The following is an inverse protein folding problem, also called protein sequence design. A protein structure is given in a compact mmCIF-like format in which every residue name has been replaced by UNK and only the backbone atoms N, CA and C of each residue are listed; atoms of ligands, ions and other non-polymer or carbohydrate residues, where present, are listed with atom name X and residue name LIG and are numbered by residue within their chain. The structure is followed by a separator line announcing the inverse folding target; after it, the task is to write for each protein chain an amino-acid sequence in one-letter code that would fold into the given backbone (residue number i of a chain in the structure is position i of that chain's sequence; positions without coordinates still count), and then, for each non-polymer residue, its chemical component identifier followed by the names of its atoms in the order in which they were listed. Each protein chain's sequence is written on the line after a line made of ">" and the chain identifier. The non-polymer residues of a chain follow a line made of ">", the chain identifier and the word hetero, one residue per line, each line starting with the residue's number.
data_IF_741791737215
#
_entry.id   IF_741791737215
#
_cell.length_a   1.000
_cell.length_b   1.000
_cell.length_c   1.000
_cell.angle_alpha   90.00
_cell.angle_beta   90.00
_cell.angle_gamma   90.00
#
_symmetry.space_group_name_H-M   'P 1'
#
loop_
_entity.id
_entity.type
_entity.pdbx_description
1 polymer ?
#
# COMPACT_ATOMS: atom_id res chain seq x y z
N UNK A 1 -19.40 -18.84 4.50
CA UNK A 1 -18.34 -19.16 4.24
C UNK A 1 -17.46 -18.97 2.77
N UNK A 2 -17.09 -17.58 1.99
CA UNK A 2 -17.11 -17.60 0.70
C UNK A 2 -15.52 -18.73 0.73
N UNK A 3 -15.83 -19.44 -0.68
CA UNK A 3 -15.43 -21.10 -0.92
C UNK A 3 -13.73 -20.51 -0.68
N UNK A 4 -13.24 -21.89 -0.73
CA UNK A 4 -11.75 -21.90 -1.09
C UNK A 4 -11.16 -21.29 -2.31
N UNK A 5 -10.43 -19.85 -2.02
CA UNK A 5 -9.89 -18.50 -2.91
C UNK A 5 -8.84 -20.03 -3.96
N UNK A 6 -9.46 -19.81 -4.84
CA UNK A 6 -8.41 -21.18 -5.99
C UNK A 6 -7.40 -20.23 -5.82
N UNK A 7 -6.30 -20.35 -5.75
CA UNK A 7 -4.47 -19.69 -5.74
C UNK A 7 -3.89 -20.61 -6.70
N UNK A 8 -3.43 -20.43 -7.95
CA UNK A 8 -2.66 -21.28 -8.51
C UNK A 8 -1.05 -21.13 -8.24
N UNK A 9 -0.29 -21.73 -8.34
CA UNK A 9 0.77 -21.58 -8.65
C UNK A 9 1.45 -21.13 -10.01
N UNK A 10 1.75 -19.55 -10.29
CA UNK A 10 1.85 -18.97 -11.03
C UNK A 10 3.61 -18.73 -12.18
N UNK A 11 3.73 -19.48 -12.88
CA UNK A 11 4.33 -18.89 -13.77
C UNK A 11 5.19 -17.51 -13.24
N UNK A 12 6.31 -17.08 -13.68
CA UNK A 12 6.54 -15.87 -13.76
C UNK A 12 6.01 -14.55 -14.81
N UNK A 13 5.01 -13.54 -14.50
CA UNK A 13 3.88 -13.03 -15.16
C UNK A 13 4.77 -12.06 -16.14
N UNK A 14 6.47 -11.70 -15.84
CA UNK A 14 7.40 -11.08 -16.83
C UNK A 14 8.24 -12.05 -17.40
N UNK A 15 8.06 -13.22 -17.36
CA UNK A 15 9.05 -13.94 -18.35
C UNK A 15 8.61 -15.59 -18.65
N UNK A 16 7.60 -15.88 -18.00
CA UNK A 16 6.90 -17.22 -18.33
C UNK A 16 7.63 -18.21 -17.58
N UNK A 17 8.43 -18.07 -16.65
CA UNK A 17 10.00 -19.20 -15.75
C UNK A 17 8.83 -19.51 -14.80
N UNK A 18 8.54 -20.69 -15.02
CA UNK A 18 7.84 -22.07 -13.65
C UNK A 18 8.60 -21.40 -12.65
N UNK A 19 9.76 -21.57 -12.60
CA UNK A 19 10.67 -21.48 -11.37
C UNK A 19 10.32 -20.22 -10.25
N UNK A 20 11.24 -20.54 -9.54
CA UNK A 20 11.72 -19.33 -8.59
C UNK A 20 11.92 -19.70 -6.98
N UNK A 21 13.00 -19.26 -6.23
CA UNK A 21 13.41 -19.82 -4.80
C UNK A 21 12.35 -18.64 -4.27
N UNK A 22 11.98 -19.15 -2.82
CA UNK A 22 11.19 -18.72 -1.84
C UNK A 22 12.19 -18.09 -0.94
N UNK A 23 11.60 -16.96 -0.65
CA UNK A 23 12.29 -15.79 -0.07
C UNK A 23 11.93 -15.70 1.78
N UNK A 24 10.31 -15.66 1.44
CA UNK A 24 9.89 -15.55 2.86
C UNK A 24 8.71 -16.40 2.67
N UNK A 25 8.16 -16.74 3.88
CA UNK A 25 6.74 -17.41 3.83
C UNK A 25 6.46 -16.91 5.41
N UNK A 26 5.05 -16.85 5.03
CA UNK A 26 3.94 -16.27 5.98
C UNK A 26 2.76 -16.13 5.95
N UNK A 27 1.91 -15.83 7.14
CA UNK A 27 0.10 -16.04 7.43
C UNK A 27 0.01 -14.82 6.86
N UNK A 28 -1.75 -14.77 6.96
CA UNK A 28 -2.24 -13.17 7.12
C UNK A 28 -2.56 -13.11 8.87
N UNK A 29 -2.02 -11.83 9.26
CA UNK A 29 -2.37 -12.06 10.34
C UNK A 29 -3.34 -11.08 10.71
N UNK A 30 -4.27 -10.46 9.76
CA UNK A 30 -4.45 -8.85 9.72
C UNK A 30 -6.55 -9.41 9.55
N UNK A 31 -6.76 -10.54 8.51
CA UNK A 31 -7.81 -10.79 8.51
C UNK A 31 -8.26 -12.27 8.33
N UNK A 32 -7.38 -12.86 9.11
CA UNK A 32 -7.03 -14.62 8.96
C UNK A 32 -7.58 -15.51 7.77
N UNK A 33 -7.21 -14.84 6.77
CA UNK A 33 -7.23 -15.31 5.36
C UNK A 33 -6.87 -16.76 5.70
N UNK A 34 -7.21 -17.56 5.24
CA UNK A 34 -6.87 -18.98 5.57
C UNK A 34 -6.11 -19.57 4.45
N UNK A 35 -4.42 -20.11 5.04
CA UNK A 35 -3.71 -20.16 4.47
C UNK A 35 -2.20 -20.17 4.34
N UNK A 36 -1.23 -20.47 3.81
CA UNK A 36 0.36 -19.61 3.71
C UNK A 36 0.66 -18.97 2.24
N UNK A 37 1.22 -17.53 2.65
CA UNK A 37 1.50 -16.69 1.37
C UNK A 37 3.45 -16.76 1.67
N UNK A 38 3.79 -16.89 -0.01
CA UNK A 38 5.15 -16.77 0.06
C UNK A 38 5.64 -15.94 -0.97
N UNK A 39 6.57 -15.33 -0.77
CA UNK A 39 7.35 -14.51 -1.69
C UNK A 39 8.63 -15.32 -2.45
N UNK A 40 8.46 -15.27 -3.51
CA UNK A 40 9.20 -16.02 -4.51
C UNK A 40 9.94 -15.35 -5.45
N UNK A 41 11.18 -15.40 -5.63
CA UNK A 41 11.95 -14.84 -6.35
C UNK A 41 12.28 -15.74 -7.96
N UNK A 42 11.93 -15.45 -9.10
CA UNK A 42 12.52 -15.78 -10.45
C UNK A 42 13.59 -16.13 -10.42
N UNK A 43 13.80 -17.04 -11.26
CA UNK A 43 15.37 -17.55 -11.30
C UNK A 43 15.67 -16.57 -12.49
N UNK A 44 14.69 -16.56 -13.38
CA UNK A 44 15.18 -16.03 -14.68
C UNK A 44 15.14 -14.13 -14.96
N UNK A 45 14.05 -13.86 -14.29
CA UNK A 45 13.81 -12.62 -14.44
C UNK A 45 14.36 -11.70 -13.13
N UNK A 46 14.21 -12.48 -11.70
CA UNK A 46 14.73 -11.92 -10.66
C UNK A 46 13.44 -11.13 -10.03
N UNK A 47 12.54 -11.12 -10.80
CA UNK A 47 11.01 -10.52 -9.81
C UNK A 47 10.53 -11.08 -8.45
N UNK A 48 10.57 -10.37 -7.93
CA UNK A 48 10.16 -11.32 -6.37
C UNK A 48 8.43 -10.86 -6.57
N UNK A 49 7.54 -12.20 -6.15
CA UNK A 49 6.00 -12.37 -6.32
C UNK A 49 5.76 -12.65 -5.68
N UNK A 50 4.37 -12.60 -5.09
CA UNK A 50 3.63 -13.14 -3.99
C UNK A 50 2.97 -14.38 -5.04
N UNK A 51 2.87 -15.65 -4.12
CA UNK A 51 2.71 -16.99 -4.20
C UNK A 51 2.14 -17.54 -3.18
N UNK A 52 0.54 -18.13 -3.44
CA UNK A 52 -0.30 -18.08 -4.62
C UNK A 52 -0.99 -16.42 -4.48
N UNK A 53 -1.16 -16.06 -5.87
CA UNK A 53 -1.72 -15.09 -6.44
C UNK A 53 -3.31 -15.17 -6.27
N UNK A 54 -4.14 -14.31 -5.99
CA UNK A 54 -5.44 -15.03 -6.46
C UNK A 54 -6.10 -14.60 -7.99
N UNK A 55 -6.66 -15.46 -8.80
CA UNK A 55 -6.71 -14.92 -10.14
C UNK A 55 -8.28 -13.79 -10.22
N UNK A 56 -8.90 -13.40 -9.16
CA UNK A 56 -9.43 -12.34 -9.02
C UNK A 56 -8.72 -11.34 -7.66
N UNK A 57 -7.70 -10.10 -7.96
CA UNK A 57 -7.47 -9.56 -7.76
C UNK A 57 -8.26 -8.24 -6.39
N UNK A 58 -9.71 -7.84 -7.07
CA UNK A 58 -10.33 -7.47 -6.59
C UNK A 58 -11.45 -8.22 -5.37
N UNK A 59 -11.55 -9.79 -5.57
CA UNK A 59 -12.32 -10.31 -4.70
C UNK A 59 -11.60 -10.19 -2.89
N UNK A 60 -9.97 -9.76 -2.86
CA UNK A 60 -9.00 -9.46 -1.78
C UNK A 60 -9.46 -8.44 -1.13
N UNK A 61 -9.87 -6.91 -2.13
CA UNK A 61 -10.19 -5.80 -1.31
C UNK A 61 -11.49 -5.62 -2.03
N UNK A 62 -12.69 -5.61 -0.90
CA UNK A 62 -14.28 -5.74 -1.38
C UNK A 62 -14.18 -3.89 -1.21
N UNK A 63 -15.14 -3.03 -2.00
CA UNK A 63 -15.40 -1.97 -1.77
C UNK A 63 -15.35 -1.67 -0.03
N UNK A 64 -15.96 -2.41 0.93
CA UNK A 64 -15.67 -2.39 2.29
C UNK A 64 -14.50 -2.32 2.74
N UNK A 65 -13.75 -2.63 2.21
CA UNK A 65 -12.08 -2.55 2.83
C UNK A 65 -11.76 -0.97 3.03
N UNK A 66 -11.42 -1.34 4.52
CA UNK A 66 -11.14 -0.29 5.46
C UNK A 66 -10.46 1.12 4.52
N UNK A 67 -9.66 0.73 3.91
CA UNK A 67 -8.67 1.88 3.67
C UNK A 67 -9.42 2.50 2.01
N UNK A 68 -10.16 1.72 1.61
CA UNK A 68 -10.95 2.57 0.81
C UNK A 68 -11.61 3.66 1.28
N UNK A 69 -11.89 3.73 2.58
CA UNK A 69 -12.64 4.31 3.34
C UNK A 69 -11.58 5.93 3.81
N UNK A 70 -11.46 6.50 2.68
CA UNK A 70 -11.30 7.73 2.34
C UNK A 70 -11.49 8.94 3.78
N UNK A 71 -12.01 8.51 4.94
CA UNK A 71 -12.28 9.43 6.03
C UNK A 71 -10.54 10.76 5.95
N UNK A 72 -10.65 11.79 6.44
CA UNK A 72 -9.82 12.59 6.27
C UNK A 72 -9.16 11.74 7.65
N UNK A 73 -7.68 11.43 7.66
CA UNK A 73 -6.87 11.05 9.01
C UNK A 73 -7.15 12.43 9.93
N UNK A 74 -7.00 12.24 11.53
CA UNK A 74 -6.84 13.24 12.07
C UNK A 74 -5.77 14.14 11.59
N UNK A 75 -4.59 13.55 11.48
CA UNK A 75 -3.27 14.50 10.70
C UNK A 75 -3.70 15.17 9.70
N UNK A 76 -4.38 14.87 8.72
CA UNK A 76 -4.79 15.49 7.49
C UNK A 76 -6.03 16.60 7.75
N UNK A 77 -6.41 16.26 8.31
CA UNK A 77 -7.73 17.31 9.28
C UNK A 77 -6.85 18.85 10.04
N UNK A 78 -6.05 18.01 10.90
CA UNK A 78 -5.24 19.28 11.83
C UNK A 78 -4.00 20.15 10.96
N UNK A 79 -3.55 19.96 9.66
CA UNK A 79 -2.70 20.19 8.90
C UNK A 79 -3.71 21.12 7.80
N UNK A 80 -4.81 20.88 7.19
CA UNK A 80 -5.84 21.41 6.56
C UNK A 80 -6.43 23.21 7.34
N UNK A 81 -6.75 22.63 8.53
CA UNK A 81 -7.55 23.58 9.61
C UNK A 81 -6.06 24.63 9.80
N UNK A 82 -4.45 24.10 10.11
CA UNK A 82 -3.77 24.88 10.33
C UNK A 82 -3.13 26.00 9.26
N UNK A 83 -3.71 25.76 7.75
CA UNK A 83 -3.35 26.51 6.54
C UNK A 83 -4.03 26.72 6.47
N UNK A 84 -5.51 26.53 6.37
CA UNK A 84 -6.98 27.91 6.26
C UNK A 84 -6.60 28.49 7.03
N UNK A 85 -6.35 28.81 8.73
CA UNK A 85 -6.25 30.03 9.43
C UNK A 85 -4.54 30.84 9.01
N UNK A 86 -3.77 30.22 8.44
CA UNK A 86 -2.81 30.92 8.16
C UNK A 86 -3.03 31.65 7.01
N UNK A 87 -4.13 31.42 6.13
CA UNK A 87 -4.48 31.93 4.58
C UNK A 87 -5.57 33.09 4.84
N UNK A 88 -6.03 32.98 6.24
CA UNK A 88 -6.82 33.58 6.84
C UNK A 88 -6.36 34.98 7.58
N UNK A 89 -5.01 34.76 8.08
CA UNK A 89 -4.51 35.27 9.18
C UNK A 89 -4.46 37.23 8.34
N UNK A 90 -4.72 38.02 8.31
CA UNK A 90 -3.77 38.97 7.76
C UNK A 90 -2.78 39.31 8.35
N UNK A 91 -1.69 38.63 8.32
CA UNK A 91 -0.55 39.20 8.49
C UNK A 91 -0.27 40.49 7.60
N UNK A 92 0.80 41.20 8.59
CA UNK A 92 1.39 42.34 7.11
C UNK A 92 2.31 41.38 6.22
N UNK A 93 2.79 41.75 5.29
CA UNK A 93 3.31 40.86 4.51
C UNK A 93 4.67 42.14 4.49
N UNK A 94 5.50 41.79 5.25
CA UNK A 94 6.69 42.36 5.82
C UNK A 94 7.25 42.70 6.83
N UNK A 95 8.50 41.57 7.05
CA UNK A 95 9.50 41.46 8.06
C UNK A 95 10.22 40.08 8.38
N UNK A 96 10.13 39.09 6.80
CA UNK A 96 11.52 38.42 7.56
C UNK A 96 12.36 38.13 6.32
N UNK A 97 12.36 39.22 5.11
CA UNK A 97 13.83 38.65 4.23
C UNK A 97 14.34 40.53 4.69
N UNK A 98 15.13 40.89 5.88
CA UNK A 98 15.94 42.12 6.16
C UNK A 98 16.44 42.18 7.57
N UNK A 99 17.07 41.35 8.15
CA UNK A 99 18.47 41.58 8.95
C UNK A 99 19.60 41.13 8.36
N UNK A 100 20.44 42.07 7.37
CA UNK A 100 21.89 42.16 7.23
C UNK A 100 22.43 42.06 8.53
N UNK A 101 23.64 41.31 8.45
CA UNK A 101 24.84 41.56 9.22
C UNK A 101 25.33 42.30 8.68
N UNK A 102 25.74 43.73 9.38
CA UNK A 102 26.77 43.56 10.14
C UNK A 102 26.06 43.67 11.93
#
# INVERSE_FOLDING_TARGET
>A
MPGSLATHPSACPICGSAGGNEVVRARDHRRGMPGEFRVVKCTSCRLCRTDPWPDDPAAWYPAEYPQHGGGESVTARASRLALQRAARSPAPVARALGMAIP
#
